data_IF_054533693495
#
_entry.id   IF_054533693495
#
_cell.length_a   1.000
_cell.length_b   1.000
_cell.length_c   1.000
_cell.angle_alpha   90.00
_cell.angle_beta   90.00
_cell.angle_gamma   90.00
#
_symmetry.space_group_name_H-M   'P 1'
#
loop_
_entity.id
_entity.type
_entity.pdbx_description
1 polymer ?
#
# COMPACT_ATOMS: atom_id res chain seq x y z
N UNK A 1 -53.93 -21.73 0.97
CA UNK A 1 -53.12 -21.30 2.18
C UNK A 1 -51.64 -22.08 3.11
N UNK A 2 -50.44 -22.26 1.85
CA UNK A 2 -49.31 -22.89 2.39
C UNK A 2 -48.24 -22.60 1.32
N UNK A 3 -48.04 -21.32 1.69
CA UNK A 3 -46.44 -20.47 1.04
C UNK A 3 -45.67 -19.69 1.94
N UNK A 4 -46.11 -19.02 2.78
CA UNK A 4 -45.37 -18.20 3.97
C UNK A 4 -44.47 -19.14 4.54
N UNK A 5 -44.58 -19.98 5.29
CA UNK A 5 -43.70 -20.49 6.14
C UNK A 5 -42.48 -21.27 5.81
N UNK A 6 -42.04 -21.03 4.36
CA UNK A 6 -40.66 -21.42 3.64
C UNK A 6 -39.78 -20.75 4.01
N UNK A 7 -40.12 -19.18 3.42
CA UNK A 7 -38.92 -17.98 3.03
C UNK A 7 -38.97 -17.25 4.41
N UNK A 8 -39.78 -17.66 5.75
CA UNK A 8 -39.03 -16.86 6.87
C UNK A 8 -38.34 -17.68 7.15
N UNK A 9 -38.50 -18.87 6.95
CA UNK A 9 -37.28 -19.83 7.52
C UNK A 9 -35.89 -19.54 6.95
N UNK A 10 -35.82 -19.62 5.87
CA UNK A 10 -35.07 -19.31 4.84
C UNK A 10 -33.89 -17.71 5.20
N UNK A 11 -34.66 -16.99 5.73
CA UNK A 11 -34.24 -15.58 5.86
C UNK A 11 -33.65 -15.75 7.14
N UNK A 12 -34.64 -16.23 8.32
CA UNK A 12 -33.56 -16.63 9.44
C UNK A 12 -32.54 -17.37 9.49
N UNK A 13 -32.28 -18.47 8.71
CA UNK A 13 -31.08 -19.18 8.41
C UNK A 13 -29.90 -18.52 7.68
N UNK A 14 -30.34 -17.58 6.71
CA UNK A 14 -29.36 -17.08 6.42
C UNK A 14 -29.36 -15.74 7.07
N UNK A 15 -29.43 -15.32 7.72
CA UNK A 15 -29.45 -13.95 8.67
C UNK A 15 -28.61 -14.60 10.11
N UNK A 16 -28.61 -15.84 10.55
CA UNK A 16 -28.25 -16.01 11.27
C UNK A 16 -26.71 -16.95 11.03
N UNK A 17 -26.94 -17.67 9.42
CA UNK A 17 -25.45 -17.51 8.87
C UNK A 17 -24.53 -16.51 8.88
N UNK A 18 -25.09 -15.36 8.39
CA UNK A 18 -24.38 -14.23 8.04
C UNK A 18 -23.94 -13.55 9.05
N UNK A 19 -24.54 -13.89 10.38
CA UNK A 19 -24.06 -13.15 11.87
C UNK A 19 -23.13 -14.25 12.39
N UNK A 20 -22.79 -15.42 12.28
CA UNK A 20 -21.99 -16.29 12.74
C UNK A 20 -20.89 -16.26 12.01
N UNK A 21 -20.96 -15.67 10.28
CA UNK A 21 -20.07 -15.19 10.12
C UNK A 21 -18.92 -14.35 9.79
N UNK A 22 -19.61 -13.01 10.56
CA UNK A 22 -19.75 -11.82 11.16
C UNK A 22 -18.79 -12.12 12.48
N UNK A 23 -18.97 -13.13 13.38
CA UNK A 23 -18.57 -13.05 14.48
C UNK A 23 -17.12 -13.74 14.95
N UNK A 24 -17.02 -14.52 13.34
CA UNK A 24 -15.17 -15.03 12.89
C UNK A 24 -14.89 -13.86 12.29
N UNK A 25 -15.36 -13.13 11.98
CA UNK A 25 -14.68 -12.15 10.53
C UNK A 25 -13.69 -11.08 11.29
N UNK A 26 -13.38 -10.65 12.59
CA UNK A 26 -12.67 -10.03 13.20
C UNK A 26 -11.85 -10.42 14.56
N UNK A 27 -10.65 -10.29 14.67
CA UNK A 27 -9.75 -10.60 15.54
C UNK A 27 -10.30 -10.05 17.09
N UNK A 28 -9.26 -10.25 18.20
CA UNK A 28 -9.51 -9.59 19.64
C UNK A 28 -9.10 -8.04 19.06
N UNK A 29 -8.89 -7.14 19.96
CA UNK A 29 -8.81 -5.96 19.60
C UNK A 29 -7.04 -5.95 20.11
N UNK A 30 -5.71 -4.96 19.75
CA UNK A 30 -4.72 -4.99 19.73
C UNK A 30 -4.84 -3.79 20.56
N UNK A 31 -3.77 -4.25 22.00
CA UNK A 31 -3.93 -3.22 22.96
C UNK A 31 -2.53 -2.42 22.69
N UNK A 32 -1.42 -2.87 21.69
CA UNK A 32 -0.52 -1.95 21.19
C UNK A 32 0.03 -1.75 19.87
N UNK A 33 0.21 -0.62 20.15
CA UNK A 33 0.11 -0.01 18.73
C UNK A 33 1.45 -1.18 17.75
N UNK A 34 1.16 -1.38 16.51
CA UNK A 34 1.67 -2.22 15.56
C UNK A 34 2.99 -1.67 15.03
N UNK A 35 2.88 -0.16 15.16
CA UNK A 35 4.51 0.43 14.88
C UNK A 35 5.52 0.96 15.26
N UNK A 36 5.19 1.11 17.08
CA UNK A 36 6.31 1.48 18.13
C UNK A 36 5.76 0.67 18.91
N UNK A 37 5.06 -0.27 19.17
CA UNK A 37 4.64 -1.17 20.51
C UNK A 37 4.16 -0.20 21.49
N UNK A 38 3.75 1.05 21.72
CA UNK A 38 3.02 2.07 22.81
C UNK A 38 1.49 0.94 23.03
N UNK A 39 1.22 1.20 24.71
CA UNK A 39 -0.27 1.27 24.86
C UNK A 39 -0.73 2.34 25.00
N UNK A 40 -0.49 3.26 24.55
CA UNK A 40 -1.46 4.69 24.34
C UNK A 40 -2.28 4.40 23.01
N UNK A 41 -3.51 3.86 23.32
CA UNK A 41 -4.44 3.46 22.13
C UNK A 41 -5.00 3.82 22.52
N UNK A 42 -5.83 5.13 21.67
CA UNK A 42 -7.61 5.56 21.22
C UNK A 42 -8.18 5.48 20.24
N UNK A 43 -9.55 5.33 20.92
CA UNK A 43 -10.56 5.48 19.80
C UNK A 43 -10.39 6.36 18.42
N UNK A 44 -10.36 6.33 17.48
CA UNK A 44 -10.08 8.02 16.29
C UNK A 44 -11.32 8.08 15.68
N UNK A 45 -11.63 6.69 15.31
CA UNK A 45 -13.22 6.99 14.46
C UNK A 45 -13.71 5.46 13.81
N UNK A 46 -14.33 5.63 12.97
CA UNK A 46 -15.06 4.08 12.36
C UNK A 46 -15.15 4.71 10.83
N UNK A 47 -15.54 3.54 9.76
CA UNK A 47 -16.26 3.54 8.35
C UNK A 47 -16.92 2.33 8.47
N UNK A 48 -18.21 3.00 7.34
CA UNK A 48 -18.99 1.63 7.20
C UNK A 48 -18.57 1.27 5.64
N UNK A 49 -18.21 -0.03 5.22
CA UNK A 49 -18.91 -0.46 3.96
C UNK A 49 -19.54 -1.76 4.08
N UNK A 50 -20.22 -1.70 2.87
CA UNK A 50 -21.57 -3.19 2.88
C UNK A 50 -21.75 -3.54 4.29
N UNK A 51 -22.49 -2.65 5.13
CA UNK A 51 -23.04 -2.72 6.04
C UNK A 51 -22.07 -3.47 7.48
N UNK A 52 -21.05 -3.26 7.03
CA UNK A 52 -20.25 -3.44 8.07
C UNK A 52 -19.03 -2.32 8.73
N UNK A 53 -19.25 -2.01 10.12
CA UNK A 53 -18.34 -1.46 10.72
C UNK A 53 -17.05 -1.19 10.99
N UNK A 54 -16.09 -0.76 10.77
CA UNK A 54 -14.56 -0.81 10.40
C UNK A 54 -14.52 0.00 11.46
N UNK A 55 -13.68 -0.38 13.13
CA UNK A 55 -13.14 0.58 13.86
C UNK A 55 -11.71 1.19 13.96
N UNK A 56 -11.30 2.33 14.00
CA UNK A 56 -9.57 2.47 13.80
C UNK A 56 -9.36 3.43 15.08
N UNK A 57 -8.46 2.83 15.28
CA UNK A 57 -7.58 3.55 16.58
C UNK A 57 -6.66 4.07 16.18
N UNK A 58 -5.82 4.84 17.51
CA UNK A 58 -4.42 6.04 17.30
C UNK A 58 -3.98 5.45 18.18
N UNK A 59 -2.34 5.29 17.60
CA UNK A 59 -1.42 5.59 18.55
C UNK A 59 -1.52 6.81 19.18
N UNK A 60 -1.18 7.35 20.14
CA UNK A 60 -0.80 8.73 20.97
C UNK A 60 0.60 9.24 21.04
N UNK A 61 1.68 7.49 21.01
CA UNK A 61 2.77 8.12 20.90
C UNK A 61 3.52 8.17 19.43
N UNK A 62 2.87 7.66 18.79
CA UNK A 62 3.41 7.58 17.09
C UNK A 62 2.53 8.74 16.18
N UNK A 63 1.22 8.54 16.34
CA UNK A 63 0.66 8.84 15.47
C UNK A 63 -0.30 7.95 14.74
N UNK A 64 0.35 6.61 14.09
CA UNK A 64 -0.39 5.67 13.20
C UNK A 64 -1.70 5.27 13.87
N UNK A 65 -2.02 4.77 13.11
CA UNK A 65 -3.29 4.40 13.13
C UNK A 65 -4.04 3.14 12.24
N UNK A 66 -4.70 2.33 12.79
CA UNK A 66 -4.59 1.07 12.23
C UNK A 66 -6.23 0.77 12.84
N UNK A 67 -6.39 -0.55 11.94
CA UNK A 67 -8.04 -1.08 12.09
C UNK A 67 -7.81 -2.01 13.06
N UNK A 68 -9.41 -1.75 14.20
CA UNK A 68 -8.79 -2.20 15.62
C UNK A 68 -10.49 -2.82 16.37
N UNK A 69 -10.82 -3.58 15.97
CA UNK A 69 -10.31 -4.73 15.43
C UNK A 69 -10.14 -4.84 14.12
N UNK A 70 -9.01 -5.64 14.15
CA UNK A 70 -8.57 -5.92 12.47
C UNK A 70 -9.58 -7.17 12.23
N UNK A 71 -10.08 -7.22 11.02
CA UNK A 71 -10.33 -8.63 10.34
C UNK A 71 -9.64 -9.67 10.02
N UNK A 72 -10.08 -10.60 9.99
CA UNK A 72 -9.48 -12.07 10.11
C UNK A 72 -8.82 -11.95 9.18
N UNK A 73 -7.60 -12.87 9.45
CA UNK A 73 -6.51 -13.03 7.34
C UNK A 73 -7.49 -13.99 7.09
N UNK A 74 -7.92 -15.24 7.14
CA UNK A 74 -9.06 -15.79 6.35
C UNK A 74 -10.04 -15.18 5.91
N UNK A 75 -10.94 -14.04 6.41
CA UNK A 75 -11.89 -13.25 5.81
C UNK A 75 -11.52 -12.56 4.70
N UNK A 76 -10.31 -11.66 4.83
CA UNK A 76 -9.31 -10.83 3.70
C UNK A 76 -9.89 -11.54 3.09
N UNK A 77 -8.57 -12.62 2.98
CA UNK A 77 -8.29 -13.45 1.62
C UNK A 77 -9.53 -14.23 0.97
N UNK A 78 -10.79 -14.36 2.10
CA UNK A 78 -12.16 -15.05 0.96
C UNK A 78 -12.89 -13.71 0.46
N UNK A 79 -13.10 -13.10 1.25
CA UNK A 79 -14.27 -12.44 0.74
C UNK A 79 -13.57 -10.73 0.29
N UNK A 80 -12.50 -10.47 0.61
CA UNK A 80 -11.99 -9.46 -0.45
C UNK A 80 -10.88 -9.10 -1.48
N UNK A 81 -10.06 -10.46 -0.94
CA UNK A 81 -8.92 -10.61 -2.21
C UNK A 81 -9.56 -11.45 -3.57
N UNK A 82 -10.19 -12.59 -3.15
CA UNK A 82 -10.97 -13.37 -3.95
C UNK A 82 -11.62 -12.74 -4.67
N UNK A 83 -12.63 -12.10 -4.20
CA UNK A 83 -13.79 -11.42 -4.77
C UNK A 83 -13.29 -10.56 -6.04
N UNK A 84 -12.43 -9.61 -5.40
CA UNK A 84 -12.15 -8.56 -6.30
C UNK A 84 -10.46 -8.26 -5.85
N UNK A 85 -9.60 -8.46 -7.27
CA UNK A 85 -8.61 -7.75 -7.18
C UNK A 85 -8.31 -6.08 -6.49
N UNK A 86 -7.86 -5.49 -5.66
CA UNK A 86 -8.20 -4.20 -4.99
C UNK A 86 -9.90 -3.88 -5.04
N UNK A 87 -10.95 -4.67 -4.89
CA UNK A 87 -11.88 -3.69 -5.10
C UNK A 87 -12.84 -3.53 -6.11
N UNK A 88 -11.77 -4.46 -7.71
CA UNK A 88 -12.59 -4.33 -8.73
C UNK A 88 -13.78 -4.87 -9.47
N UNK A 89 -14.84 -5.05 -9.10
CA UNK A 89 -15.76 -6.02 -9.49
C UNK A 89 -15.78 -6.41 -10.51
N UNK A 90 -15.35 -6.26 -11.38
CA UNK A 90 -15.28 -5.83 -13.15
C UNK A 90 -13.66 -5.72 -13.60
N UNK A 91 -13.26 -6.83 -14.35
CA UNK A 91 -11.94 -6.57 -15.18
C UNK A 91 -12.08 -5.37 -15.89
N UNK A 92 -11.50 -3.88 -15.37
CA UNK A 92 -11.26 -3.12 -15.76
C UNK A 92 -10.58 -3.62 -17.35
N UNK A 93 -11.25 -3.07 -18.28
CA UNK A 93 -10.45 -3.20 -19.44
C UNK A 93 -8.65 -2.32 -19.55
N UNK A 94 -8.17 -3.68 -19.96
CA UNK A 94 -6.56 -3.60 -19.54
C UNK A 94 -6.02 -2.52 -20.52
N UNK A 95 -6.67 -1.72 -22.03
CA UNK A 95 -6.35 -0.64 -22.38
C UNK A 95 -7.23 0.51 -21.35
N UNK A 96 -7.79 0.57 -20.82
CA UNK A 96 -8.15 1.95 -20.30
C UNK A 96 -7.12 2.38 -19.12
N UNK A 97 -7.04 1.07 -18.34
CA UNK A 97 -5.85 1.09 -17.25
C UNK A 97 -4.19 1.96 -18.48
N UNK A 98 -4.09 0.78 -19.23
CA UNK A 98 -2.26 1.51 -19.93
C UNK A 98 -2.62 3.06 -20.23
N UNK A 99 -3.84 3.37 -20.84
CA UNK A 99 -4.12 4.86 -21.70
C UNK A 99 -4.21 5.53 -20.58
N UNK A 100 -4.48 5.48 -19.30
CA UNK A 100 -4.98 6.22 -18.26
C UNK A 100 -3.34 6.38 -17.57
N UNK A 101 -2.65 5.63 -17.37
CA UNK A 101 -1.20 5.81 -17.23
C UNK A 101 -0.42 6.40 -18.09
N UNK A 102 -0.68 6.31 -19.20
CA UNK A 102 -0.42 6.87 -20.63
C UNK A 102 -0.65 8.48 -20.69
N UNK A 103 -1.74 9.19 -20.22
CA UNK A 103 -2.21 10.17 -19.95
C UNK A 103 -1.82 10.56 -18.80
N UNK A 104 -1.53 10.59 -17.81
CA UNK A 104 -1.27 10.78 -16.59
C UNK A 104 -0.68 9.51 -15.77
N UNK A 105 1.09 9.64 -15.91
CA UNK A 105 1.95 9.01 -15.62
C UNK A 105 2.31 8.57 -14.52
N UNK A 106 1.26 8.55 -13.43
CA UNK A 106 1.50 8.58 -11.34
C UNK A 106 2.53 7.42 -11.16
N UNK A 107 2.04 6.12 -11.38
CA UNK A 107 2.72 5.20 -11.35
C UNK A 107 4.29 4.82 -11.69
N UNK A 108 4.19 5.14 -13.06
CA UNK A 108 5.63 5.39 -13.34
C UNK A 108 6.39 6.62 -13.12
N UNK A 109 5.77 7.38 -13.25
CA UNK A 109 6.93 8.77 -12.04
C UNK A 109 7.33 8.57 -11.00
N UNK A 110 6.13 7.69 -9.75
CA UNK A 110 6.77 6.72 -8.57
C UNK A 110 7.54 6.08 -8.63
N UNK A 111 7.48 5.18 -9.48
CA UNK A 111 8.49 3.69 -9.99
C UNK A 111 10.49 4.50 -10.12
N UNK A 112 10.24 5.28 -11.24
CA UNK A 112 11.45 6.10 -11.22
C UNK A 112 11.93 6.72 -10.35
N UNK A 113 11.43 7.17 -9.52
CA UNK A 113 11.73 7.84 -8.34
C UNK A 113 12.40 7.10 -7.38
N UNK A 114 11.51 5.96 -6.66
CA UNK A 114 11.68 4.95 -6.20
C UNK A 114 13.14 4.20 -6.21
N UNK A 115 13.75 3.96 -7.88
CA UNK A 115 13.96 3.68 -8.07
C UNK A 115 15.49 4.29 -8.59
N UNK A 116 14.98 5.31 -8.72
CA UNK A 116 16.54 6.35 -8.58
C UNK A 116 17.06 6.48 -7.95
N UNK A 117 16.63 7.06 -6.48
CA UNK A 117 17.25 7.16 -5.48
C UNK A 117 17.52 5.90 -5.03
N UNK A 118 17.07 5.00 -5.22
CA UNK A 118 17.69 3.29 -4.04
C UNK A 118 18.95 3.37 -4.93
N UNK A 119 19.06 3.61 -6.30
CA UNK A 119 20.13 3.29 -7.20
C UNK A 119 21.48 4.30 -6.29
N UNK A 120 20.92 4.84 -5.66
CA UNK A 120 22.37 6.17 -4.99
C UNK A 120 22.67 5.58 -3.91
N UNK A 121 22.00 4.80 -3.45
CA UNK A 121 22.88 4.06 -2.25
C UNK A 121 23.00 2.76 -2.58
N UNK A 122 23.06 1.79 -3.57
CA UNK A 122 23.26 0.84 -3.49
C UNK A 122 24.81 0.77 -3.85
N UNK A 123 25.50 -0.53 -3.33
CA UNK A 123 27.37 -0.34 -3.79
C UNK A 123 27.33 -0.57 -5.39
N UNK A 124 28.52 -0.35 -6.14
CA UNK A 124 28.65 -0.74 -6.99
C UNK A 124 28.95 -2.15 -7.42
N UNK A 125 28.26 -2.87 -8.59
CA UNK A 125 28.18 -3.89 -8.61
C UNK A 125 28.55 -4.65 -10.01
N UNK A 126 29.50 -5.53 -10.10
CA UNK A 126 29.90 -5.87 -11.21
C UNK A 126 28.93 -7.19 -12.10
N UNK A 127 28.34 -7.52 -11.24
CA UNK A 127 27.31 -8.40 -11.80
C UNK A 127 25.35 -8.03 -12.04
N UNK A 128 24.94 -8.45 -12.65
CA UNK A 128 23.45 -8.34 -12.61
C UNK A 128 22.84 -8.24 -11.44
N UNK A 129 22.18 -6.75 -11.16
CA UNK A 129 21.05 -7.13 -9.79
C UNK A 129 19.93 -7.56 -9.46
N UNK A 130 19.36 -7.86 -8.73
CA UNK A 130 18.16 -8.23 -8.28
C UNK A 130 17.12 -7.96 -7.63
N UNK A 131 16.14 -7.47 -8.40
CA UNK A 131 14.56 -6.65 -7.33
C UNK A 131 13.58 -7.57 -7.06
N UNK A 132 13.16 -7.30 -6.03
CA UNK A 132 11.97 -8.27 -6.06
C UNK A 132 10.64 -7.09 -5.56
N UNK A 133 9.83 -7.26 -6.59
CA UNK A 133 8.90 -6.16 -6.41
C UNK A 133 7.22 -6.83 -5.55
N UNK A 134 7.65 -6.44 -4.20
CA UNK A 134 6.15 -7.13 -3.11
C UNK A 134 4.82 -6.07 -4.11
N UNK A 135 3.64 -6.80 -4.18
CA UNK A 135 2.65 -6.34 -4.80
C UNK A 135 2.97 -5.76 -5.72
N UNK A 136 3.10 -6.44 -6.99
CA UNK A 136 3.72 -5.57 -8.16
C UNK A 136 2.63 -4.92 -8.86
N UNK A 137 0.95 -5.66 -7.99
CA UNK A 137 -0.09 -4.80 -9.03
C UNK A 137 0.02 -5.15 -10.76
N UNK A 138 -0.15 -3.98 -11.17
CA UNK A 138 -0.09 -3.86 -12.72
C UNK A 138 1.27 -3.91 -13.10
N UNK A 139 2.47 -4.01 -12.46
CA UNK A 139 3.18 -4.09 -13.35
C UNK A 139 4.21 -3.08 -13.73
N UNK A 140 3.71 -1.76 -13.30
CA UNK A 140 4.62 -0.30 -13.76
C UNK A 140 5.85 -0.20 -12.64
N UNK A 141 6.11 -0.57 -11.43
CA UNK A 141 7.35 -0.72 -10.58
C UNK A 141 8.26 -1.84 -10.89
N UNK A 142 7.84 -2.91 -11.64
CA UNK A 142 8.97 -3.86 -11.98
C UNK A 142 8.88 -3.84 -13.12
N UNK A 143 8.65 -2.67 -14.69
CA UNK A 143 8.69 -2.30 -15.81
C UNK A 143 10.35 -1.29 -15.66
N UNK A 144 9.67 -0.29 -14.27
CA UNK A 144 11.22 0.58 -14.21
C UNK A 144 12.05 -0.18 -14.04
N UNK A 145 12.31 -1.13 -12.71
CA UNK A 145 12.98 -1.76 -12.60
C UNK A 145 13.97 -2.76 -13.30
N UNK A 146 13.20 -3.36 -14.66
CA UNK A 146 13.58 -3.91 -15.42
C UNK A 146 14.70 -3.17 -16.50
N UNK A 147 14.18 -1.60 -16.84
CA UNK A 147 14.50 -0.51 -17.79
C UNK A 147 15.85 -0.15 -16.98
N UNK A 148 15.83 0.07 -15.55
CA UNK A 148 17.12 0.45 -15.03
C UNK A 148 18.28 -0.97 -14.63
N UNK A 149 17.74 -2.05 -15.30
CA UNK A 149 18.86 -3.22 -15.41
C UNK A 149 18.78 -4.09 -14.89
N UNK A 150 17.68 -4.04 -13.47
CA UNK A 150 17.38 -5.30 -12.90
C UNK A 150 16.96 -6.56 -13.27
N UNK A 151 16.85 -7.82 -12.92
CA UNK A 151 16.62 -8.89 -12.97
C UNK A 151 15.28 -8.76 -11.49
N UNK A 152 14.50 -8.98 -12.14
CA UNK A 152 12.90 -9.12 -11.81
C UNK A 152 12.05 -9.68 -11.46
N UNK A 153 11.86 -9.86 -9.83
CA UNK A 153 11.28 -11.27 -9.27
C UNK A 153 9.85 -10.35 -8.88
N UNK A 154 8.68 -10.85 -9.11
CA UNK A 154 7.69 -10.56 -8.74
C UNK A 154 6.20 -11.01 -8.11
N UNK A 155 5.81 -10.71 -7.00
CA UNK A 155 4.89 -11.33 -6.63
C UNK A 155 3.69 -10.29 -6.31
N UNK A 156 2.54 -10.94 -6.54
CA UNK A 156 1.10 -10.35 -6.55
C UNK A 156 0.19 -11.51 -6.31
N UNK A 157 -1.14 -11.60 -5.11
CA UNK A 157 -2.04 -12.35 -5.47
C UNK A 157 -3.25 -12.15 -5.75
N UNK A 158 -3.41 -10.66 -6.64
CA UNK A 158 -4.19 -10.30 -7.59
C UNK A 158 -4.13 -11.04 -8.98
N UNK A 159 -4.85 -11.62 -9.59
CA UNK A 159 -4.85 -12.46 -10.91
C UNK A 159 -5.17 -11.20 -11.93
N UNK A 160 -6.49 -10.39 -11.82
CA UNK A 160 -6.82 -9.25 -12.70
C UNK A 160 -5.54 -8.66 -12.85
N UNK A 161 -4.90 -7.94 -12.34
CA UNK A 161 -3.66 -6.86 -12.08
C UNK A 161 -2.51 -7.85 -13.07
N UNK A 162 -2.65 -8.99 -12.99
CA UNK A 162 -1.15 -10.42 -13.13
C UNK A 162 -1.36 -10.47 -14.66
N UNK A 163 -2.58 -10.25 -15.10
CA UNK A 163 -3.28 -10.02 -16.91
C UNK A 163 -2.62 -9.04 -17.28
N UNK A 164 -2.65 -7.42 -17.14
CA UNK A 164 -1.49 -6.78 -17.79
C UNK A 164 -0.12 -6.51 -16.85
N UNK A 165 0.06 -6.98 -15.74
CA UNK A 165 1.41 -7.12 -15.39
C UNK A 165 1.99 -7.88 -16.20
N UNK A 166 1.87 -9.25 -17.24
CA UNK A 166 1.77 -9.76 -18.16
C UNK A 166 2.71 -9.35 -19.66
N UNK A 167 1.58 -8.33 -19.62
CA UNK A 167 1.28 -7.40 -21.09
C UNK A 167 2.45 -6.67 -20.81
N UNK A 168 2.82 -6.03 -19.70
CA UNK A 168 3.63 -4.96 -19.54
C UNK A 168 5.03 -5.11 -19.25
N UNK A 169 5.68 -6.29 -18.64
CA UNK A 169 6.61 -6.54 -18.57
C UNK A 169 7.28 -7.58 -18.83
N UNK A 170 6.08 -8.60 -19.82
CA UNK A 170 6.58 -10.30 -20.06
C UNK A 170 7.07 -11.07 -18.92
N UNK A 171 7.06 -10.86 -17.84
CA UNK A 171 6.95 -11.54 -16.73
C UNK A 171 6.31 -12.48 -16.12
N UNK A 172 6.78 -13.53 -15.37
CA UNK A 172 5.26 -14.45 -14.68
C UNK A 172 5.57 -13.79 -13.23
N UNK A 173 4.70 -13.27 -12.56
CA UNK A 173 4.29 -12.83 -11.44
C UNK A 173 4.28 -14.17 -10.31
N UNK A 174 4.72 -13.90 -9.02
CA UNK A 174 3.91 -15.56 -8.04
C UNK A 174 3.57 -15.32 -7.73
N UNK A 175 1.35 -15.57 -7.94
CA UNK A 175 0.43 -15.35 -7.43
C UNK A 175 -0.20 -15.90 -6.18
N UNK A 176 0.37 -15.45 -5.38
CA UNK A 176 0.74 -15.59 -3.82
C UNK A 176 0.66 -14.43 -3.13
N UNK A 177 0.45 -14.19 -1.67
CA UNK A 177 0.51 -13.43 -0.95
C UNK A 177 1.86 -13.46 -0.63
N UNK A 178 2.58 -12.76 -0.26
CA UNK A 178 4.28 -12.15 0.22
C UNK A 178 4.12 -12.83 1.73
N UNK A 179 3.49 -13.23 2.07
CA UNK A 179 3.64 -13.89 3.57
C UNK A 179 3.96 -15.20 3.57
N UNK A 180 3.34 -15.76 2.24
CA UNK A 180 3.40 -17.49 1.87
C UNK A 180 4.50 -18.22 1.35
N UNK A 181 5.21 -17.07 0.84
CA UNK A 181 6.76 -17.12 -0.34
C UNK A 181 7.91 -17.49 0.46
N UNK A 182 8.47 -18.44 0.54
CA UNK A 182 9.78 -18.50 0.86
C UNK A 182 10.88 -18.39 -0.40
N UNK A 183 11.83 -17.50 -0.09
CA UNK A 183 12.47 -16.98 -1.25
C UNK A 183 14.19 -17.44 -0.96
N UNK A 184 14.62 -18.25 -1.68
CA UNK A 184 16.40 -18.71 -1.34
C UNK A 184 17.40 -17.86 -2.40
N UNK A 185 16.99 -16.47 -2.88
CA UNK A 185 17.59 -15.49 -3.14
C UNK A 185 18.03 -14.38 -2.17
N UNK A 186 18.67 -13.19 -2.73
CA UNK A 186 18.70 -12.28 -1.98
C UNK A 186 18.61 -10.87 -3.12
N UNK A 187 18.01 -9.80 -2.70
CA UNK A 187 17.42 -9.09 -3.36
C UNK A 187 18.66 -7.53 -3.34
N UNK A 188 18.86 -7.06 -4.40
CA UNK A 188 20.08 -5.38 -4.32
C UNK A 188 18.65 -4.75 -3.92
N UNK A 189 17.74 -5.46 -4.44
CA UNK A 189 16.77 -3.67 -4.37
C UNK A 189 15.53 -4.61 -3.67
N UNK A 190 14.46 -3.96 -3.15
CA UNK A 190 12.84 -4.30 -2.89
C UNK A 190 12.03 -3.59 -2.96
N UNK A 191 10.96 -3.56 -3.21
CA UNK A 191 9.94 -2.37 -3.46
C UNK A 191 8.84 -2.99 -3.14
N UNK A 192 8.45 -2.14 -1.96
CA UNK A 192 6.92 -1.67 -1.20
C UNK A 192 6.29 -0.77 -1.84
N UNK A 193 5.84 -0.52 -2.59
CA UNK A 193 4.91 0.62 -2.73
C UNK A 193 2.98 -0.03 -3.07
N UNK A 194 2.88 0.73 -2.15
CA UNK A 194 1.49 0.83 -1.37
C UNK A 194 1.08 -1.10 -1.41
N UNK A 195 1.83 -1.47 -0.43
CA UNK A 195 1.45 -2.50 -0.25
C UNK A 195 1.41 -2.85 1.70
N UNK A 196 2.89 -2.08 2.28
CA UNK A 196 2.52 -2.04 3.59
C UNK A 196 1.96 -1.91 4.57
N UNK A 197 0.60 -0.86 3.90
CA UNK A 197 -0.49 -0.59 4.86
C UNK A 197 -1.77 -1.82 4.30
N UNK A 198 -1.75 -2.69 3.58
CA UNK A 198 -2.31 -4.22 3.16
C UNK A 198 -2.04 -5.26 4.05
N UNK A 199 -0.61 -4.88 4.74
CA UNK A 199 -0.23 -6.35 5.32
C UNK A 199 -0.69 -6.99 6.92
N UNK A 200 -0.96 -7.98 6.79
CA UNK A 200 -1.41 -8.16 7.99
C UNK A 200 -0.57 -7.98 9.34
N UNK A 201 1.15 -8.54 9.02
CA UNK A 201 1.91 -8.03 10.14
C UNK A 201 2.80 -7.41 9.64
N UNK A 202 2.86 -5.89 9.73
CA UNK A 202 4.02 -5.10 9.14
C UNK A 202 5.12 -5.71 9.85
N UNK A 203 5.52 -5.91 10.81
CA UNK A 203 6.83 -6.03 11.65
C UNK A 203 6.69 -7.19 11.01
N UNK A 204 6.55 -8.53 10.73
CA UNK A 204 7.04 -10.13 10.59
C UNK A 204 7.03 -9.63 9.20
N UNK A 205 6.75 -9.09 7.98
CA UNK A 205 6.94 -8.78 6.70
C UNK A 205 8.26 -7.92 6.17
N UNK A 206 8.37 -6.65 7.16
CA UNK A 206 9.73 -6.08 7.53
C UNK A 206 10.92 -7.16 7.58
N UNK A 207 10.62 -7.87 8.70
CA UNK A 207 11.55 -8.73 9.31
C UNK A 207 12.31 -9.66 8.26
N UNK A 208 10.99 -10.50 7.37
CA UNK A 208 11.54 -10.77 5.82
C UNK A 208 12.25 -9.99 5.18
N UNK A 209 11.91 -9.28 4.46
CA UNK A 209 12.71 -7.92 3.93
C UNK A 209 13.85 -8.10 4.12
N UNK A 210 14.05 -7.65 5.37
CA UNK A 210 15.47 -7.47 5.99
C UNK A 210 16.25 -8.59 5.53
N UNK A 211 15.96 -9.66 6.11
CA UNK A 211 16.21 -11.30 5.42
C UNK A 211 16.66 -11.69 4.10
N UNK A 212 15.49 -11.06 3.52
CA UNK A 212 15.90 -11.05 1.64
C UNK A 212 16.63 -10.33 1.28
N UNK A 213 17.12 -8.63 2.06
CA UNK A 213 18.11 -7.88 1.23
C UNK A 213 19.65 -8.71 1.24
N UNK A 214 19.89 -8.16 -0.09
CA UNK A 214 21.52 -8.67 0.08
C UNK A 214 22.45 -7.46 1.07
N UNK A 215 23.92 -7.75 0.79
CA UNK A 215 24.58 -7.06 2.00
C UNK A 215 24.50 -5.83 0.81
N UNK A 216 24.26 -4.40 1.58
CA UNK A 216 24.24 -3.20 1.10
C UNK A 216 22.52 -3.04 0.37
N UNK A 217 21.94 -3.88 0.39
CA UNK A 217 20.87 -3.56 -0.53
C UNK A 217 19.85 -2.73 0.08
N UNK A 218 18.65 -2.45 -0.72
CA UNK A 218 17.85 -1.00 -0.22
C UNK A 218 16.84 -1.47 -0.49
N UNK A 219 15.70 -1.21 0.94
CA UNK A 219 14.13 -1.58 0.38
C UNK A 219 13.79 -0.19 0.26
N UNK A 220 13.44 0.15 -0.54
CA UNK A 220 11.97 1.54 -0.98
C UNK A 220 10.78 1.00 -1.07
N UNK A 221 9.78 1.90 -0.22
CA UNK A 221 8.93 1.80 0.42
C UNK A 221 7.79 3.09 0.38
N UNK A 222 6.73 2.99 -0.06
CA UNK A 222 5.92 3.77 -0.36
C UNK A 222 4.32 3.55 0.16
N UNK A 223 4.11 4.40 1.20
CA UNK A 223 2.64 4.07 1.84
C UNK A 223 1.65 5.45 1.97
N UNK A 224 0.52 5.07 2.70
CA UNK A 224 -0.11 6.29 2.61
C UNK A 224 0.20 7.39 3.74
N UNK A 225 -0.24 8.66 3.67
CA UNK A 225 0.50 9.54 5.08
C UNK A 225 -1.08 9.40 5.76
N UNK A 226 -0.95 9.12 6.44
CA UNK A 226 -1.97 9.03 8.04
C UNK A 226 -2.43 11.07 8.50
N UNK A 227 -0.99 11.33 8.16
CA UNK A 227 -0.79 12.73 8.58
C UNK A 227 -1.55 13.72 7.33
N UNK A 228 -2.06 12.94 6.02
CA UNK A 228 -2.23 13.75 4.86
C UNK A 228 -3.22 14.72 5.41
N UNK A 229 -3.61 16.14 5.09
CA UNK A 229 -4.44 17.25 5.09
C UNK A 229 -5.68 17.06 5.03
N UNK A 230 -6.08 16.21 4.45
CA UNK A 230 -7.76 15.95 3.98
C UNK A 230 -7.68 14.86 5.16
N UNK A 231 -7.20 13.91 5.39
CA UNK A 231 -7.59 13.35 6.43
C UNK A 231 -7.62 13.72 7.70
N UNK A 232 -6.91 15.18 7.83
CA UNK A 232 -7.34 15.82 9.34
C UNK A 232 -8.25 16.74 8.98
N UNK A 233 -8.85 17.05 8.10
CA UNK A 233 -9.99 17.89 7.72
C UNK A 233 -11.39 17.33 7.12
N UNK A 234 -10.84 16.08 6.80
CA UNK A 234 -12.28 14.83 5.55
C UNK A 234 -12.61 13.86 7.04
N UNK A 235 -11.85 13.38 7.91
CA UNK A 235 -11.51 12.58 8.97
C UNK A 235 -12.20 11.38 8.16
N UNK A 236 -13.25 10.67 8.92
CA UNK A 236 -13.79 9.46 8.25
C UNK A 236 -14.27 9.34 7.06
N UNK A 237 -14.34 10.53 6.39
CA UNK A 237 -14.93 10.81 4.93
C UNK A 237 -13.79 10.56 4.47
N UNK A 238 -12.87 10.62 4.33
CA UNK A 238 -11.63 10.53 3.35
C UNK A 238 -11.25 9.28 3.15
N UNK A 239 -11.40 9.05 1.57
CA UNK A 239 -11.65 7.64 0.83
C UNK A 239 -10.33 7.48 0.00
N UNK A 240 -8.78 8.06 0.53
CA UNK A 240 -8.01 7.90 -0.42
C UNK A 240 -7.05 7.31 0.66
N UNK A 241 -6.55 7.72 1.73
CA UNK A 241 -5.72 6.74 2.30
C UNK A 241 -6.31 5.82 3.31
N UNK A 242 -8.01 6.69 3.89
CA UNK A 242 -8.39 5.34 4.88
C UNK A 242 -10.14 4.65 3.80
N UNK A 243 -8.98 3.66 3.22
CA UNK A 243 -9.78 2.47 2.13
C UNK A 243 -9.93 0.88 2.95
N UNK A 244 -10.83 1.12 3.62
CA UNK A 244 -11.40 0.14 4.58
C UNK A 244 -12.29 -0.71 3.75
N UNK A 245 -12.27 -2.11 3.87
CA UNK A 245 -11.16 -2.42 4.46
C UNK A 245 -9.69 -2.97 3.96
N UNK A 246 -9.25 -2.59 3.12
CA UNK A 246 -7.67 -2.90 2.41
C UNK A 246 -6.79 -2.35 3.09
N UNK A 247 -7.04 -1.54 3.54
CA UNK A 247 -6.26 -0.94 4.62
C UNK A 247 -6.16 -1.43 5.62
N UNK A 248 -5.16 -1.52 6.47
CA UNK A 248 -5.33 -2.01 7.89
C UNK A 248 -4.61 -1.34 8.73
N UNK A 249 -3.42 -0.60 8.27
CA UNK A 249 -2.39 0.14 8.60
C UNK A 249 -2.81 1.67 8.12
N UNK A 250 -2.49 2.31 8.94
CA UNK A 250 -2.31 3.88 8.35
C UNK A 250 -1.16 4.94 9.02
N UNK A 251 -0.07 4.66 7.92
CA UNK A 251 1.27 5.38 8.80
C UNK A 251 1.50 6.57 8.59
N UNK A 252 2.34 7.20 10.27
CA UNK A 252 2.83 8.07 10.01
C UNK A 252 3.42 7.88 9.51
N UNK A 253 4.92 9.22 9.17
CA UNK A 253 6.30 8.92 9.23
C UNK A 253 7.28 8.55 10.74
N UNK A 254 6.64 9.57 11.58
CA UNK A 254 6.84 8.75 13.21
C UNK A 254 6.40 7.41 13.16
N UNK A 255 5.49 7.20 13.07
CA UNK A 255 5.36 5.39 13.04
C UNK A 255 6.00 4.29 12.02
N UNK A 256 6.78 4.88 11.07
CA UNK A 256 6.98 4.51 9.94
C UNK A 256 8.39 4.05 10.19
N UNK A 257 9.35 5.10 10.83
CA UNK A 257 10.51 4.88 11.18
C UNK A 257 10.71 4.68 12.43
N UNK A 258 9.71 4.36 13.43
CA UNK A 258 9.28 3.35 14.71
C UNK A 258 9.76 1.61 14.38
N UNK A 259 8.73 1.37 13.42
CA UNK A 259 8.23 0.11 13.08
C UNK A 259 10.08 -0.46 11.79
N UNK A 260 10.65 0.49 11.21
CA UNK A 260 11.69 0.31 10.27
C UNK A 260 12.92 -0.27 11.45
N UNK A 261 12.72 0.79 12.30
CA UNK A 261 14.11 0.74 13.05
C UNK A 261 13.73 -0.43 14.21
N UNK A 262 12.64 -0.73 14.76
CA UNK A 262 12.53 -1.88 15.15
C UNK A 262 12.57 -3.50 14.44
N UNK A 263 12.63 -3.25 13.22
CA UNK A 263 13.14 -4.46 12.70
C UNK A 263 14.07 -4.49 11.72
N UNK A 264 15.27 -3.39 12.32
CA UNK A 264 16.55 -3.84 11.93
C UNK A 264 17.32 -2.80 10.70
N UNK A 265 16.09 -1.81 10.46
CA UNK A 265 16.27 -1.11 9.06
C UNK A 265 17.38 0.21 9.72
N UNK A 266 18.10 0.88 9.04
CA UNK A 266 18.74 2.52 9.22
C UNK A 266 18.10 2.76 7.59
N UNK A 267 17.34 4.25 8.13
CA UNK A 267 16.47 4.94 7.13
C UNK A 267 17.95 5.70 6.78
N UNK A 268 17.50 5.84 4.89
CA UNK A 268 18.70 6.35 4.07
C UNK A 268 18.08 7.97 3.71
N UNK A 269 16.82 7.78 3.63
CA UNK A 269 16.09 9.06 2.59
C UNK A 269 14.51 8.95 3.09
N UNK A 270 13.67 10.07 3.92
CA UNK A 270 12.63 9.94 3.34
C UNK A 270 12.08 11.59 2.70
N UNK A 271 10.77 10.99 1.90
CA UNK A 271 10.47 12.41 1.13
C UNK A 271 8.63 11.91 1.13
N UNK A 272 8.12 12.99 1.50
CA UNK A 272 6.68 13.40 1.78
C UNK A 272 6.26 13.73 -0.47
N UNK A 273 5.04 13.35 -0.64
CA UNK A 273 4.92 13.18 -1.69
C UNK A 273 3.39 13.96 -1.44
N UNK A 274 3.08 15.26 -1.98
CA UNK A 274 1.38 15.83 -2.34
C UNK A 274 1.27 15.93 -3.67
N UNK A 275 0.15 15.58 -3.98
CA UNK A 275 -0.62 15.66 -5.31
C UNK A 275 -2.17 16.08 -5.28
N UNK A 276 -2.74 16.44 -5.41
CA UNK A 276 -4.11 16.72 -6.04
C UNK A 276 -3.92 16.38 -7.76
N UNK A 277 -5.29 14.63 -7.69
CA UNK A 277 -5.46 14.32 -8.96
C UNK A 277 -6.07 15.54 -9.98
N UNK A 278 -4.92 16.17 -10.71
CA UNK A 278 -5.84 17.24 -11.18
C UNK A 278 -6.35 16.98 -12.58
N UNK A 279 -6.42 15.26 -12.81
CA UNK A 279 -6.97 14.67 -13.94
C UNK A 279 -9.06 14.62 -13.46
N UNK A 280 -9.10 14.79 -12.26
CA UNK A 280 -10.34 15.07 -11.34
C UNK A 280 -11.27 16.31 -11.67
N UNK A 281 -10.12 17.01 -11.89
CA UNK A 281 -10.68 18.76 -11.91
C UNK A 281 -11.21 18.42 -13.38
N UNK A 282 -10.90 18.09 -14.88
CA UNK A 282 -11.09 18.04 -16.15
C UNK A 282 -11.98 16.68 -15.95
N UNK A 283 -12.13 15.92 -15.33
CA UNK A 283 -13.49 14.76 -15.39
C UNK A 283 -14.48 15.41 -14.77
N UNK A 284 -14.80 15.69 -13.36
CA UNK A 284 -15.73 16.38 -12.73
C UNK A 284 -16.41 17.95 -13.72
N UNK A 285 -15.79 18.55 -14.47
CA UNK A 285 -15.99 19.35 -15.54
C UNK A 285 -16.48 18.81 -16.98
N UNK A 286 -16.37 17.49 -17.39
CA UNK A 286 -16.49 16.68 -18.92
C UNK A 286 -15.32 17.49 -19.84
N UNK A 287 -14.52 18.19 -19.16
CA UNK A 287 -13.59 18.38 -20.77
C UNK A 287 -13.08 17.53 -21.37
N UNK A 288 -13.06 17.62 -22.65
CA UNK A 288 -12.39 16.60 -23.99
C UNK A 288 -11.15 17.39 -24.36
N UNK A 289 -10.70 16.62 -25.18
CA UNK A 289 -9.89 16.89 -26.63
C UNK A 289 -8.90 17.62 -25.68
N UNK A 290 -8.01 18.94 -26.38
CA UNK A 290 -7.24 20.46 -26.01
C UNK A 290 -7.58 20.84 -25.22
N UNK A 291 -8.85 21.27 -25.04
CA UNK A 291 -9.37 21.99 -23.47
C UNK A 291 -9.21 21.30 -21.82
N UNK A 292 -9.22 19.89 -22.26
CA UNK A 292 -8.71 18.95 -21.32
C UNK A 292 -7.21 18.94 -21.08
N UNK A 293 -6.28 19.06 -22.21
CA UNK A 293 -5.23 19.07 -21.67
C UNK A 293 -4.69 20.80 -21.27
N UNK A 294 -5.02 21.60 -21.96
CA UNK A 294 -4.93 23.29 -21.19
C UNK A 294 -5.61 23.34 -19.60
N UNK A 295 -6.45 22.38 -19.38
CA UNK A 295 -7.56 22.83 -18.02
C UNK A 295 -6.09 21.51 -16.80
N UNK A 296 -5.55 20.54 -17.44
CA UNK A 296 -4.88 19.87 -16.79
C UNK A 296 -3.38 20.73 -16.61
N UNK A 297 -3.12 21.61 -17.15
CA UNK A 297 -1.61 21.79 -17.22
C UNK A 297 -1.48 23.34 -16.54
N UNK A 298 -2.84 24.11 -16.62
CA UNK A 298 -3.04 25.10 -15.58
C UNK A 298 -2.98 24.55 -13.87
N UNK A 299 -4.01 23.26 -13.82
CA UNK A 299 -4.14 22.60 -12.38
C UNK A 299 -3.09 22.01 -12.09
N UNK A 300 -1.97 21.51 -12.77
CA UNK A 300 -0.59 21.29 -12.67
C UNK A 300 0.45 22.00 -12.19
N UNK A 301 0.20 23.33 -12.67
CA UNK A 301 1.43 24.91 -12.55
C UNK A 301 0.35 25.52 -11.14
N UNK A 302 -0.93 25.66 -10.74
CA UNK A 302 -1.66 26.29 -9.74
C UNK A 302 -1.41 25.38 -8.58
N UNK A 303 -1.24 24.23 -8.39
CA UNK A 303 -0.79 23.11 -7.62
C UNK A 303 0.34 22.97 -7.37
N UNK A 304 1.78 23.51 -7.96
CA UNK A 304 2.76 23.35 -7.82
C UNK A 304 3.01 23.66 -6.15
N UNK A 305 2.61 25.02 -6.16
CA UNK A 305 3.55 25.91 -5.04
C UNK A 305 3.27 25.48 -3.37
N UNK A 306 1.58 25.11 -3.86
CA UNK A 306 1.22 24.43 -2.19
C UNK A 306 1.37 23.29 -2.16
N UNK A 307 1.20 22.22 -2.84
CA UNK A 307 2.23 20.88 -2.68
C UNK A 307 3.71 20.61 -2.25
N UNK A 308 4.27 21.76 -2.52
CA UNK A 308 5.65 21.91 -2.19
C UNK A 308 5.55 22.22 -1.02
N UNK A 309 4.71 23.06 -0.70
CA UNK A 309 4.88 23.28 1.01
C UNK A 309 3.99 22.24 1.72
N UNK A 310 2.79 21.87 1.66
CA UNK A 310 2.41 20.26 1.85
C UNK A 310 3.53 19.03 2.36
N UNK A 311 4.46 19.23 1.24
CA UNK A 311 5.62 18.39 1.01
C UNK A 311 6.80 18.09 2.14
N UNK A 312 7.38 20.02 2.78
CA UNK A 312 7.78 20.28 3.68
C UNK A 312 7.18 20.50 5.04
N UNK A 313 5.78 20.70 4.71
CA UNK A 313 5.04 20.33 5.74
C UNK A 313 4.74 18.62 6.53
N UNK A 314 5.39 17.93 5.79
CA UNK A 314 5.44 16.28 6.04
C UNK A 314 4.01 16.01 6.00
N UNK A 315 2.72 17.00 5.32
CA UNK A 315 1.61 16.81 4.87
C UNK A 315 1.32 16.20 3.51
N UNK A 316 2.37 15.45 2.85
CA UNK A 316 1.80 15.01 1.46
C UNK A 316 0.80 13.50 1.71
N UNK A 317 0.06 13.53 0.43
CA UNK A 317 -0.84 12.03 0.79
C UNK A 317 0.38 10.64 0.68
N UNK A 318 1.26 11.04 0.23
CA UNK A 318 2.57 9.72 0.57
C UNK A 318 3.57 10.09 1.15
N UNK A 319 4.38 8.99 2.08
CA UNK A 319 5.27 8.71 3.04
C UNK A 319 6.42 7.73 1.28
N UNK A 320 7.48 8.03 1.17
CA UNK A 320 8.56 7.08 0.41
C UNK A 320 9.70 6.92 1.27
N UNK A 321 10.06 5.61 1.57
CA UNK A 321 11.21 5.55 2.48
C UNK A 321 12.18 4.53 2.13
N UNK A 322 13.47 5.03 2.06
CA UNK A 322 14.15 4.01 1.82
C UNK A 322 15.08 3.79 2.68
N UNK A 323 15.88 2.72 3.14
CA UNK A 323 16.00 1.86 3.85
C UNK A 323 16.94 0.96 3.57
N UNK A 324 18.31 0.30 4.18
CA UNK A 324 19.12 -0.84 4.57
C UNK A 324 19.40 -1.19 5.58
N UNK A 325 19.68 -2.41 5.56
CA UNK A 325 19.99 -3.44 6.65
C UNK A 325 20.57 -2.71 7.67
N UNK A 326 20.39 -2.33 8.90
CA UNK A 326 21.47 -1.99 9.96
C UNK A 326 22.66 -2.58 10.19
N UNK A 327 23.92 -2.22 10.30
CA UNK A 327 25.00 -3.18 10.32
C UNK A 327 24.90 -3.70 11.79
N UNK A 328 24.99 -4.62 12.03
CA UNK A 328 25.75 -4.87 13.40
C UNK A 328 26.67 -4.05 14.30
N UNK A 329 26.43 -3.48 14.89
CA UNK A 329 27.34 -2.36 15.85
C UNK A 329 28.56 -3.73 15.99
N UNK A 330 30.12 -3.53 14.96
CA UNK A 330 30.70 -4.34 15.52
C UNK A 330 30.85 -4.67 17.27
N UNK A 331 30.55 -5.32 18.00
CA UNK A 331 31.32 -5.80 19.11
C UNK A 331 32.59 -5.23 19.12
N UNK A 332 33.19 -4.23 19.28
CA UNK A 332 34.69 -4.55 19.84
C UNK A 332 34.85 -4.93 20.66
N UNK A 333 35.23 -6.10 20.56
CA UNK A 333 36.62 -7.25 21.71
C UNK A 333 37.13 -6.64 22.31
N UNK A 334 36.83 -5.96 23.24
CA UNK A 334 38.28 -5.12 24.44
C UNK A 334 38.67 -6.37 25.22
#
# INVERSE_FOLDING_TARGET
>A
MKRDGKELEDNSTSRAMAQVKLVNAFETRRTNCIACGSNKIVFWGSKERNGITFCIDRCENCGTAFMNPRPSFEYLMSEIYSTSGHGLVAPVAIDAILQSEREYPNATRDAKTLISIALRYLPPSHGPRKALDVGSGYGFFSKEALRAGFGVTAINPGRWENLIFRQLTSLEPIERAFEEVEFNEHFNLILLSQVLEHMYDPQAALGKVTRLLAKGGVVAIAVPNFNWILVRLLRERENGVLWVPEHLNYFTETGLRALLTSTGFKILHVRHVARIPYYAVSRRLHLAGKLRLVANGMVRIIQWAPMRILEQLKSGVTIQVWAQKAEAEGRMEA
#
